data_IF_246852887435
#
_entry.id   IF_246852887435
#
_cell.length_a   1.000
_cell.length_b   1.000
_cell.length_c   1.000
_cell.angle_alpha   90.00
_cell.angle_beta   90.00
_cell.angle_gamma   90.00
#
_symmetry.space_group_name_H-M   'P 1'
#
loop_
_entity.id
_entity.type
_entity.pdbx_description
1 polymer ?
#
# COMPACT_ATOMS: atom_id res chain seq x y z
N UNK A 1 -61.35 -11.45 1.60
CA UNK A 1 -59.86 -11.59 1.75
C UNK A 1 -59.07 -11.21 1.18
N UNK A 2 -58.14 -10.29 1.14
CA UNK A 2 -57.18 -9.40 0.48
C UNK A 2 -56.06 -10.03 0.77
N UNK A 3 -55.17 -10.53 -0.16
CA UNK A 3 -53.84 -11.38 -0.23
C UNK A 3 -53.16 -10.33 0.06
N UNK A 4 -52.40 -10.27 0.84
CA UNK A 4 -50.99 -9.16 1.48
C UNK A 4 -49.76 -9.81 0.80
N UNK A 5 -48.91 -9.11 -0.81
CA UNK A 5 -47.93 -9.79 -0.95
C UNK A 5 -46.94 -8.77 0.07
N UNK A 6 -46.36 -9.49 0.07
CA UNK A 6 -45.02 -9.39 1.18
C UNK A 6 -43.54 -9.63 0.43
N UNK A 7 -43.54 -8.73 -0.33
CA UNK A 7 -42.08 -8.15 -1.24
C UNK A 7 -40.70 -8.33 -0.11
N UNK A 8 -39.97 -9.35 -0.07
CA UNK A 8 -38.55 -9.81 0.35
C UNK A 8 -37.52 -9.28 -0.53
N UNK A 9 -37.52 -8.13 -0.01
CA UNK A 9 -36.03 -7.23 -0.85
C UNK A 9 -34.55 -8.11 -0.60
N UNK A 10 -34.25 -8.76 -1.40
CA UNK A 10 -33.02 -9.48 -1.10
C UNK A 10 -31.81 -8.48 -1.13
N UNK A 11 -31.06 -8.07 -0.06
CA UNK A 11 -30.40 -7.24 0.43
C UNK A 11 -28.45 -7.67 -0.09
N UNK A 12 -28.41 -7.34 -1.36
CA UNK A 12 -27.23 -7.82 -1.93
C UNK A 12 -26.29 -7.29 -1.00
N UNK A 13 -25.55 -8.06 -0.11
CA UNK A 13 -24.29 -7.31 0.94
C UNK A 13 -23.33 -7.10 0.24
N UNK A 14 -22.92 -5.85 -0.55
CA UNK A 14 -21.42 -5.79 -1.12
C UNK A 14 -20.57 -5.36 -0.15
N UNK A 15 -19.61 -6.71 -0.14
CA UNK A 15 -18.64 -7.23 0.54
C UNK A 15 -17.84 -5.89 -0.15
N UNK A 16 -17.19 -4.79 1.15
CA UNK A 16 -16.45 -4.06 0.82
C UNK A 16 -15.11 -4.96 0.92
N UNK A 17 -13.78 -4.96 -0.15
CA UNK A 17 -12.64 -5.09 0.50
C UNK A 17 -12.26 -3.77 1.37
N UNK A 18 -12.00 -4.46 2.41
CA UNK A 18 -11.23 -3.55 3.16
C UNK A 18 -9.76 -3.70 2.90
N UNK A 19 -9.83 -2.41 2.64
CA UNK A 19 -7.98 -2.90 2.24
C UNK A 19 -7.25 -3.07 3.23
N UNK A 20 -6.79 -3.29 4.59
CA UNK A 20 -6.26 -3.23 6.19
C UNK A 20 -7.45 -3.57 6.99
N UNK A 21 -6.81 -4.61 7.70
CA UNK A 21 -7.87 -5.05 8.83
C UNK A 21 -7.90 -4.10 9.78
N UNK A 22 -8.65 -4.44 10.69
CA UNK A 22 -9.07 -3.26 11.72
C UNK A 22 -8.00 -2.96 12.37
N UNK A 23 -7.84 -1.74 12.63
CA UNK A 23 -7.16 -1.35 13.71
C UNK A 23 -5.15 -1.30 12.74
N UNK A 24 -5.37 -1.29 11.72
CA UNK A 24 -4.76 -1.46 10.56
C UNK A 24 -4.75 0.26 9.92
N UNK A 25 -3.43 0.86 9.85
CA UNK A 25 -3.52 1.91 8.69
C UNK A 25 -3.12 1.19 7.19
N UNK A 26 -3.78 2.23 6.25
CA UNK A 26 -3.33 2.18 4.54
C UNK A 26 -2.15 2.40 4.32
N UNK A 27 -1.06 2.01 4.21
CA UNK A 27 0.24 2.63 3.34
C UNK A 27 -0.02 2.51 1.92
N UNK A 28 -0.94 1.52 1.30
CA UNK A 28 -1.06 1.63 -0.17
C UNK A 28 -1.85 0.31 -0.41
N UNK A 29 -3.11 0.13 -1.09
CA UNK A 29 -4.09 -0.95 -1.85
C UNK A 29 -4.19 -0.78 -3.24
N UNK A 30 -4.21 -1.98 -4.18
CA UNK A 30 -4.75 -2.06 -5.51
C UNK A 30 -4.76 -3.43 -5.91
N UNK A 31 -5.86 -2.78 -7.46
CA UNK A 31 -5.91 -4.10 -7.92
C UNK A 31 -4.56 -4.21 -9.38
N UNK A 32 -4.32 -5.45 -9.35
CA UNK A 32 -2.97 -5.78 -10.35
C UNK A 32 -3.43 -5.69 -11.41
N UNK A 33 -3.48 -4.56 -12.69
CA UNK A 33 -3.84 -4.87 -13.89
C UNK A 33 -3.62 -5.96 -14.69
N UNK A 34 -3.29 -6.76 -14.34
CA UNK A 34 -2.46 -8.15 -15.25
C UNK A 34 -3.25 -9.56 -14.84
N UNK A 35 -3.34 -9.25 -13.72
CA UNK A 35 -3.80 -10.76 -13.11
C UNK A 35 -5.14 -10.33 -12.17
N UNK A 36 -5.85 -9.29 -11.65
CA UNK A 36 -6.60 -8.99 -10.76
C UNK A 36 -6.61 -9.26 -9.58
N UNK A 37 -5.15 -9.92 -8.95
CA UNK A 37 -5.33 -9.77 -7.60
C UNK A 37 -4.72 -8.66 -6.71
N UNK A 38 -5.22 -8.37 -5.77
CA UNK A 38 -4.80 -7.35 -4.66
C UNK A 38 -3.69 -7.43 -4.03
N UNK A 39 -2.86 -6.08 -4.03
CA UNK A 39 -1.76 -6.09 -3.05
C UNK A 39 -2.38 -5.08 -2.09
N UNK A 40 -1.74 -5.42 -0.97
CA UNK A 40 -2.15 -4.41 0.36
C UNK A 40 -0.88 -3.84 1.08
N UNK A 41 -0.43 -3.34 1.50
CA UNK A 41 0.79 -2.23 2.66
C UNK A 41 0.20 -1.80 3.65
N UNK A 42 -0.16 -2.44 4.87
CA UNK A 42 -0.98 -1.67 5.86
C UNK A 42 0.09 -1.40 6.87
N UNK A 43 0.07 -1.07 7.63
CA UNK A 43 0.41 -0.71 8.85
C UNK A 43 0.09 -0.72 10.36
N UNK A 44 0.50 -1.45 11.48
CA UNK A 44 0.04 -0.75 12.78
C UNK A 44 1.19 0.13 13.69
N UNK A 45 1.20 0.01 14.74
CA UNK A 45 2.27 1.06 15.61
C UNK A 45 3.34 0.49 15.65
N UNK A 46 3.38 -1.45 15.50
CA UNK A 46 4.35 -2.36 15.58
C UNK A 46 5.14 -2.92 14.40
N UNK A 47 4.18 -2.67 13.53
CA UNK A 47 4.15 -4.30 12.18
C UNK A 47 3.72 -3.31 11.32
N UNK A 48 4.27 -3.61 10.05
CA UNK A 48 4.33 -3.20 8.94
C UNK A 48 4.13 -4.41 7.99
N UNK A 49 2.83 -4.61 6.72
CA UNK A 49 1.90 -5.96 6.47
C UNK A 49 2.35 -5.70 5.01
N UNK A 50 2.26 -7.06 4.47
CA UNK A 50 2.41 -7.47 3.21
C UNK A 50 1.58 -8.01 2.57
N UNK A 51 0.77 -7.67 1.69
CA UNK A 51 -0.51 -9.23 1.39
C UNK A 51 -0.51 -9.18 -0.12
N UNK A 52 -0.21 -10.49 -0.38
CA UNK A 52 -0.55 -10.36 -2.10
C UNK A 52 -1.40 -11.50 -2.45
N UNK A 53 -2.47 -11.32 -3.13
CA UNK A 53 -3.28 -12.42 -3.62
C UNK A 53 -4.63 -11.97 -3.51
N UNK A 54 -5.77 -13.22 -3.82
CA UNK A 54 -7.03 -12.85 -4.56
C UNK A 54 -8.07 -11.47 -3.08
N UNK A 55 -8.65 -10.19 -3.64
CA UNK A 55 -9.50 -9.74 -2.43
C UNK A 55 -10.00 -9.89 -1.56
N UNK A 56 -10.97 -11.05 -1.83
CA UNK A 56 -11.83 -12.00 -0.58
C UNK A 56 -11.27 -13.65 -0.48
N UNK A 57 -9.91 -13.69 -0.44
CA UNK A 57 -9.87 -14.87 -0.15
C UNK A 57 -8.26 -14.51 0.97
N UNK A 58 -8.29 -15.43 1.65
CA UNK A 58 -6.89 -15.50 2.30
C UNK A 58 -5.46 -15.02 1.61
N UNK A 59 -4.73 -14.17 1.55
CA UNK A 59 -3.74 -13.94 0.64
C UNK A 59 -2.68 -15.12 0.23
N UNK A 60 -2.25 -15.42 -0.68
CA UNK A 60 -1.30 -16.23 -1.14
C UNK A 60 -0.01 -15.85 -1.20
N UNK A 61 0.59 -14.71 -0.32
CA UNK A 61 2.05 -14.23 0.21
C UNK A 61 1.42 -13.26 1.28
N UNK A 62 1.83 -13.45 2.49
CA UNK A 62 1.67 -12.35 3.47
C UNK A 62 3.12 -12.48 4.22
N UNK A 63 4.18 -10.93 4.69
CA UNK A 63 4.47 -10.61 4.90
C UNK A 63 4.04 -9.88 6.56
N UNK A 64 4.96 -9.47 7.52
CA UNK A 64 5.16 -8.96 8.74
C UNK A 64 6.41 -8.32 9.17
N UNK A 65 6.72 -7.64 8.94
CA UNK A 65 8.31 -6.68 9.43
C UNK A 65 8.00 -5.92 10.50
N UNK A 66 8.99 -6.02 11.37
CA UNK A 66 8.79 -5.10 12.49
C UNK A 66 9.14 -3.41 12.07
N UNK A 67 7.95 -2.54 12.70
CA UNK A 67 8.46 -1.06 12.25
C UNK A 67 10.24 -0.39 12.24
N UNK A 68 10.42 -1.00 13.27
CA UNK A 68 12.29 -0.71 13.72
C UNK A 68 12.96 -1.10 12.55
N UNK A 69 12.68 -2.48 11.79
CA UNK A 69 13.33 -3.42 10.86
C UNK A 69 12.57 -2.89 9.36
N UNK A 70 12.07 -2.12 8.79
CA UNK A 70 11.25 -1.82 7.72
C UNK A 70 12.28 -0.67 7.03
N UNK A 71 12.17 -1.43 5.72
CA UNK A 71 12.98 -0.79 4.40
C UNK A 71 12.30 0.53 4.31
N UNK A 72 11.52 1.24 4.72
CA UNK A 72 10.58 2.42 4.08
C UNK A 72 11.46 3.80 3.60
N UNK A 73 11.46 3.69 2.25
CA UNK A 73 12.03 5.14 1.66
C UNK A 73 10.90 6.35 1.67
N UNK A 74 10.74 7.43 2.26
CA UNK A 74 10.22 8.33 1.88
C UNK A 74 10.66 9.42 0.85
N UNK A 75 9.14 10.02 0.48
CA UNK A 75 9.48 11.31 -0.93
C UNK A 75 10.41 12.28 -0.25
N UNK A 76 11.41 12.33 -1.26
CA UNK A 76 12.59 13.22 -0.88
C UNK A 76 12.05 15.02 -1.21
N UNK A 77 11.06 15.08 -0.99
CA UNK A 77 10.36 16.34 -1.16
C UNK A 77 10.84 17.32 -2.19
N UNK A 78 10.73 16.93 -3.56
CA UNK A 78 11.17 17.40 -4.62
C UNK A 78 10.87 16.57 -5.76
N UNK A 79 10.03 16.54 -6.73
CA UNK A 79 9.77 16.39 -7.90
C UNK A 79 8.37 16.06 -8.16
N UNK A 80 7.91 16.06 -9.29
CA UNK A 80 6.47 16.27 -9.88
C UNK A 80 5.66 15.74 -8.74
N UNK A 81 5.78 13.62 -8.82
CA UNK A 81 5.43 12.60 -8.16
C UNK A 81 5.61 12.79 -6.83
N UNK A 82 4.81 12.82 -6.12
CA UNK A 82 5.05 12.44 -4.71
C UNK A 82 4.71 10.78 -4.52
N UNK A 83 6.12 10.21 -4.00
CA UNK A 83 6.18 8.68 -4.09
C UNK A 83 6.94 8.19 -2.73
N UNK A 84 6.77 7.03 -2.22
CA UNK A 84 7.30 5.90 -1.43
C UNK A 84 7.59 4.42 -1.64
N UNK A 85 7.93 4.43 -0.91
CA UNK A 85 8.02 3.02 -1.17
C UNK A 85 8.83 2.15 0.52
N UNK A 86 8.45 0.76 0.12
CA UNK A 86 9.02 -0.25 1.12
C UNK A 86 9.24 -1.29 0.41
N UNK A 87 10.53 -2.29 1.19
CA UNK A 87 11.44 -3.13 0.58
C UNK A 87 10.59 -4.33 1.42
N UNK A 88 10.25 -5.65 0.88
CA UNK A 88 9.96 -6.69 1.92
C UNK A 88 10.83 -7.23 1.67
N UNK A 89 11.51 -8.12 2.68
CA UNK A 89 12.43 -9.35 2.13
C UNK A 89 11.39 -10.56 2.78
N UNK A 90 11.89 -11.70 2.05
CA UNK A 90 11.49 -13.49 1.91
C UNK A 90 12.80 -13.85 1.62
N UNK A 91 13.44 -14.57 2.46
CA UNK A 91 14.77 -15.27 2.19
C UNK A 91 15.65 -14.63 0.88
N UNK A 92 15.66 -14.87 -0.52
CA UNK A 92 16.75 -14.54 -1.57
C UNK A 92 15.20 -13.59 -2.78
N UNK A 93 14.16 -13.31 -1.94
CA UNK A 93 13.08 -12.35 -2.52
C UNK A 93 13.38 -11.08 -2.35
N UNK A 94 13.06 -10.14 -2.95
CA UNK A 94 12.63 -8.95 -2.54
C UNK A 94 11.52 -8.43 -3.55
N UNK A 95 10.42 -7.50 -2.47
CA UNK A 95 9.59 -6.94 -2.41
C UNK A 95 9.54 -5.66 -3.03
N UNK A 96 9.93 -5.19 -3.64
CA UNK A 96 10.02 -3.64 -3.68
C UNK A 96 8.40 -2.82 -4.32
N UNK A 97 7.91 -2.35 -3.13
CA UNK A 97 6.50 -2.04 -3.11
C UNK A 97 6.63 -0.50 -3.47
N UNK A 98 6.01 0.26 -4.35
CA UNK A 98 5.75 1.43 -4.36
C UNK A 98 4.45 2.19 -4.70
N UNK A 99 4.32 3.36 -4.63
CA UNK A 99 3.10 3.86 -4.77
C UNK A 99 3.34 5.47 -4.27
N UNK A 100 2.59 6.57 -5.08
CA UNK A 100 2.41 7.72 -5.59
C UNK A 100 1.48 8.37 -6.14
N UNK A 101 1.33 9.92 -6.53
CA UNK A 101 0.52 10.36 -7.22
C UNK A 101 1.52 11.79 -7.71
N UNK A 102 0.85 12.31 -9.02
CA UNK A 102 1.64 13.44 -9.54
C UNK A 102 0.71 14.68 -8.99
N UNK A 103 1.28 15.50 -8.31
CA UNK A 103 0.87 16.75 -8.31
C UNK A 103 0.74 17.86 -9.61
N UNK A 104 -0.48 18.04 -8.91
CA UNK A 104 -1.15 18.90 -10.62
C UNK A 104 -0.61 20.36 -10.32
N UNK A 105 -0.85 21.63 -11.49
CA UNK A 105 -0.57 22.32 -11.45
C UNK A 105 -1.29 22.84 -11.74
N UNK A 106 -1.73 24.20 -12.23
CA UNK A 106 -2.79 24.95 -11.72
C UNK A 106 -3.56 25.35 -12.89
N UNK A 107 -2.97 24.08 -13.95
CA UNK A 107 -3.89 23.98 -15.56
C UNK A 107 -3.80 23.05 -15.96
N UNK A 108 -3.80 21.96 -14.61
CA UNK A 108 -4.48 20.54 -15.46
C UNK A 108 -5.67 20.69 -14.11
N UNK A 109 -6.67 19.70 -15.49
CA UNK A 109 -8.20 19.29 -14.32
C UNK A 109 -7.68 18.66 -13.15
N UNK A 110 -8.39 19.15 -12.13
CA UNK A 110 -8.26 19.01 -11.02
C UNK A 110 -9.03 17.35 -10.62
N UNK A 111 -9.63 16.69 -11.32
CA UNK A 111 -10.17 15.31 -11.40
C UNK A 111 -9.12 14.66 -11.83
N UNK A 112 -7.98 15.07 -12.23
CA UNK A 112 -6.74 14.13 -12.79
C UNK A 112 -6.27 13.14 -11.78
N UNK A 113 -6.01 13.26 -10.80
CA UNK A 113 -5.41 12.75 -9.48
C UNK A 113 -4.64 11.06 -10.00
N UNK A 114 -3.32 11.39 -10.42
CA UNK A 114 -2.31 10.39 -11.12
C UNK A 114 -2.21 9.38 -10.36
N UNK A 115 -2.90 8.62 -9.06
CA UNK A 115 -2.22 7.86 -8.39
C UNK A 115 -1.88 6.31 -9.38
N UNK A 116 -0.15 5.75 -8.54
CA UNK A 116 0.45 4.69 -9.64
C UNK A 116 0.72 3.89 -8.46
N UNK A 117 0.94 2.81 -8.65
CA UNK A 117 2.09 1.89 -7.80
C UNK A 117 1.98 0.52 -8.34
N UNK A 118 2.68 0.10 -7.22
CA UNK A 118 2.61 -1.85 -7.78
C UNK A 118 4.06 -2.32 -7.05
N UNK A 119 4.96 -3.52 -7.48
CA UNK A 119 5.25 -4.35 -6.78
C UNK A 119 6.55 -4.86 -8.03
N UNK A 120 7.67 -4.47 -7.73
CA UNK A 120 8.87 -5.07 -8.10
C UNK A 120 9.50 -6.24 -7.49
N UNK A 121 10.01 -7.35 -7.99
CA UNK A 121 10.24 -8.41 -7.87
C UNK A 121 11.80 -8.83 -7.97
N UNK A 122 12.50 -8.96 -7.02
CA UNK A 122 14.29 -9.21 -7.25
C UNK A 122 14.21 -10.49 -6.81
N UNK A 123 15.31 -11.71 -7.23
CA UNK A 123 15.83 -12.95 -6.30
C UNK A 123 17.62 -12.22 -6.60
N UNK A 124 18.31 -12.24 -5.43
CA UNK A 124 19.51 -12.57 -5.85
C UNK A 124 20.05 -11.20 -6.01
N UNK A 125 19.41 -10.45 -5.80
CA UNK A 125 19.43 -8.91 -6.81
C UNK A 125 19.24 -8.76 -8.20
N UNK A 126 18.97 -10.31 -8.61
CA UNK A 126 18.09 -10.44 -10.20
C UNK A 126 16.81 -9.86 -10.26
N UNK A 127 16.39 -8.65 -11.11
CA UNK A 127 15.09 -8.65 -11.61
C UNK A 127 14.40 -9.74 -12.22
N UNK A 128 13.15 -9.88 -11.28
CA UNK A 128 12.29 -11.12 -11.64
C UNK A 128 11.05 -10.96 -12.45
N UNK A 129 10.40 -9.25 -12.51
CA UNK A 129 9.31 -8.58 -12.81
C UNK A 129 8.91 -7.51 -12.28
N UNK A 130 7.63 -6.98 -12.63
CA UNK A 130 7.05 -6.03 -11.23
C UNK A 130 5.46 -6.20 -11.88
N UNK A 131 5.00 -5.90 -10.98
CA UNK A 131 3.72 -5.96 -11.11
C UNK A 131 2.66 -4.44 -10.88
N UNK A 132 1.99 -4.06 -11.97
CA UNK A 132 1.74 -2.23 -11.95
C UNK A 132 0.04 -2.66 -11.24
N UNK A 133 -0.43 -1.67 -10.62
CA UNK A 133 -1.64 -1.38 -10.24
C UNK A 133 -2.13 -0.80 -11.72
N UNK A 134 -3.83 -1.24 -10.87
CA UNK A 134 -4.40 -0.24 -11.98
C UNK A 134 -4.74 0.82 -11.78
N UNK A 135 -4.43 1.92 -12.11
CA UNK A 135 -4.50 3.60 -11.19
C UNK A 135 -5.47 3.71 -11.07
N UNK A 136 -6.84 3.69 -10.85
CA UNK A 136 -8.28 3.87 -10.53
C UNK A 136 -8.34 3.30 -9.40
N UNK A 137 -7.38 2.30 -9.09
CA UNK A 137 -7.99 1.31 -7.89
C UNK A 137 -6.62 1.40 -6.58
N UNK A 138 -6.07 2.66 -6.71
CA UNK A 138 -4.50 2.69 -6.09
C UNK A 138 -5.49 4.04 -5.02
N UNK A 139 -5.14 3.12 -3.77
CA UNK A 139 -4.99 3.79 -2.47
C UNK A 139 -3.97 4.06 -1.64
N UNK A 140 -3.53 5.34 -1.94
CA UNK A 140 -2.21 5.51 -1.47
C UNK A 140 -2.10 6.73 -0.03
N UNK A 141 -2.15 5.86 1.38
CA UNK A 141 -2.11 6.90 2.16
C UNK A 141 -1.00 7.90 2.85
N UNK A 142 -0.70 8.76 1.76
CA UNK A 142 0.32 9.47 1.86
C UNK A 142 0.39 10.28 2.84
N UNK A 143 1.89 10.04 3.34
CA UNK A 143 2.39 9.26 4.80
C UNK A 143 2.76 9.68 6.06
N UNK A 144 1.90 10.65 6.86
CA UNK A 144 1.77 11.27 7.83
C UNK A 144 1.61 10.03 8.96
N UNK A 145 1.07 8.90 8.94
CA UNK A 145 1.07 7.52 9.38
C UNK A 145 2.26 6.84 9.52
N UNK A 146 2.54 6.41 8.59
CA UNK A 146 4.32 5.65 8.61
C UNK A 146 5.17 6.46 9.07
N UNK A 147 5.07 7.24 8.88
CA UNK A 147 6.51 8.52 9.20
C UNK A 147 6.01 8.93 10.60
N UNK A 148 4.91 9.02 11.26
CA UNK A 148 5.21 8.74 12.57
C UNK A 148 4.93 7.77 13.18
N UNK A 149 4.45 6.62 12.98
CA UNK A 149 4.86 5.34 13.83
C UNK A 149 6.42 5.54 13.78
N UNK A 150 7.29 5.45 12.82
CA UNK A 150 8.75 5.33 12.89
C UNK A 150 9.27 5.94 13.75
N UNK A 151 8.87 7.27 13.86
CA UNK A 151 9.43 8.19 14.66
C UNK A 151 9.02 7.89 15.98
N UNK A 152 7.47 7.45 16.26
CA UNK A 152 7.32 7.19 17.99
C UNK A 152 7.89 5.66 18.34
N UNK A 153 8.42 4.78 16.98
CA UNK A 153 9.45 3.59 17.60
C UNK A 153 10.99 4.08 18.02
N UNK A 154 11.31 5.37 17.86
CA UNK A 154 12.41 6.30 18.53
C UNK A 154 13.46 5.97 17.13
N UNK A 155 13.01 5.74 15.53
CA UNK A 155 13.72 6.34 14.54
C UNK A 155 13.79 7.87 14.21
N UNK A 156 14.62 8.15 13.47
CA UNK A 156 15.22 9.45 12.60
C UNK A 156 15.32 8.95 11.16
N UNK A 157 14.69 9.65 10.12
CA UNK A 157 15.38 9.79 9.02
C UNK A 157 16.56 10.38 8.73
N UNK A 158 17.43 9.72 8.06
CA UNK A 158 18.96 10.06 7.55
C UNK A 158 18.64 10.29 6.24
N UNK A 159 18.69 11.73 6.28
CA UNK A 159 18.27 12.34 4.53
C UNK A 159 19.84 12.03 3.57
N UNK A 160 21.07 12.16 4.33
CA UNK A 160 22.52 12.17 3.23
C UNK A 160 23.00 10.42 3.12
N UNK A 161 22.46 9.34 4.22
CA UNK A 161 22.39 8.50 3.72
C UNK A 161 21.25 7.26 3.47
N UNK A 162 19.78 7.75 3.34
CA UNK A 162 18.32 7.56 2.68
C UNK A 162 18.36 6.24 3.76
N UNK A 163 18.40 6.04 4.84
CA UNK A 163 18.19 5.03 5.92
C UNK A 163 17.35 5.84 7.38
N UNK A 164 16.61 5.11 7.87
CA UNK A 164 16.08 5.34 9.13
C UNK A 164 17.08 4.36 10.25
N UNK A 165 17.17 5.10 11.52
CA UNK A 165 18.30 5.27 12.04
C UNK A 165 17.80 5.15 13.61
N UNK A 166 18.13 4.77 14.54
CA UNK A 166 18.09 5.25 15.97
C UNK A 166 17.83 6.41 16.41
N UNK A 167 17.56 7.02 17.02
CA UNK A 167 16.95 8.85 16.99
C UNK A 167 18.16 8.84 18.10
N UNK A 168 19.15 9.97 18.24
CA UNK A 168 20.32 10.20 19.40
C UNK A 168 19.35 10.95 20.74
#
# INVERSE_FOLDING_TARGET
>A
MRAAIIAIAAILAASEVLACNPGEDVFMSCTIATNGKYLEVCHDAETVFYRFGPANRPAELALSVPITEVDYVPWPGVGRSIAEGIDFRNGNHVYKVYAGFDRMYDDEPEDLERSFGGVRIARDDLPLGEMICDPPTVDFGWSPPLWDAMIAAGLEWNDREQTWRPAR
#
